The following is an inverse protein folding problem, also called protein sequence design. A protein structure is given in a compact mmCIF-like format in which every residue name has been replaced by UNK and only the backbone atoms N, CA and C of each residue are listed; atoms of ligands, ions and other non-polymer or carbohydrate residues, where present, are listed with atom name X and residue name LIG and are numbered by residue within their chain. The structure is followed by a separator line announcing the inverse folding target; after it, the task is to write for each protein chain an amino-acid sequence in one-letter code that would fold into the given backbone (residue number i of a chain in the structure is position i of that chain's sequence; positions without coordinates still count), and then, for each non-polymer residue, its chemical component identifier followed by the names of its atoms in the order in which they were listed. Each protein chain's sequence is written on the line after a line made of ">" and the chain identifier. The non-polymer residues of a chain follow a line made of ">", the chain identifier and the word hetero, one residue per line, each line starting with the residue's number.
data_IF_192541071829
#
_entry.id   IF_192541071829
#
_cell.length_a   1.000
_cell.length_b   1.000
_cell.length_c   1.000
_cell.angle_alpha   90.00
_cell.angle_beta   90.00
_cell.angle_gamma   90.00
#
_symmetry.space_group_name_H-M   'P 1'
#
loop_
_entity.id
_entity.type
_entity.pdbx_description
1 polymer ?
#
# COMPACT_ATOMS: atom_id res chain seq x y z
N UNK A 1 -9.51 12.46 -2.41
CA UNK A 1 -8.52 10.78 -3.07
C UNK A 1 -8.30 10.41 -1.70
N UNK A 2 -8.31 8.91 -1.93
CA UNK A 2 -8.13 7.67 -0.83
C UNK A 2 -6.81 6.71 -1.65
N UNK A 3 -5.87 6.86 -0.79
CA UNK A 3 -5.04 5.41 -1.19
C UNK A 3 -4.45 4.54 0.43
N UNK A 4 -4.40 3.17 -0.53
CA UNK A 4 -3.39 2.08 0.24
C UNK A 4 -2.10 2.50 0.37
N UNK A 5 -1.66 2.70 1.59
CA UNK A 5 -0.08 2.56 2.01
C UNK A 5 0.63 1.90 2.64
N UNK A 6 1.54 1.06 2.17
CA UNK A 6 1.81 -0.19 2.81
C UNK A 6 3.77 0.09 2.70
N UNK A 7 4.04 -1.03 3.84
CA UNK A 7 6.17 -0.68 3.32
C UNK A 7 6.08 -3.01 3.71
N UNK A 8 6.86 -2.69 2.68
CA UNK A 8 7.13 -4.30 2.49
C UNK A 8 9.01 -4.26 2.81
N UNK A 9 9.36 -5.32 3.15
CA UNK A 9 10.70 -5.57 3.10
C UNK A 9 11.40 -7.12 2.35
N UNK A 10 12.51 -6.99 2.24
CA UNK A 10 13.33 -8.25 1.40
C UNK A 10 13.43 -9.27 2.73
N UNK A 11 12.78 -10.53 1.82
CA UNK A 11 12.64 -11.51 2.78
C UNK A 11 14.03 -11.72 3.08
N UNK A 12 14.86 -11.68 2.26
CA UNK A 12 16.01 -12.30 2.41
C UNK A 12 16.97 -10.98 3.03
N UNK A 13 16.75 -9.65 3.67
CA UNK A 13 17.17 -8.98 4.21
C UNK A 13 16.19 -7.90 5.05
N UNK A 14 15.65 -8.56 5.81
CA UNK A 14 14.51 -7.57 6.14
C UNK A 14 14.61 -6.39 6.83
N UNK A 15 15.95 -5.87 7.29
CA UNK A 15 16.33 -4.50 7.48
C UNK A 15 16.49 -3.59 6.06
N UNK A 16 15.96 -4.12 5.09
CA UNK A 16 16.02 -3.51 3.72
C UNK A 16 14.49 -3.27 3.49
N UNK A 17 13.67 -1.83 3.54
CA UNK A 17 12.45 -1.21 3.93
C UNK A 17 11.85 -0.92 2.30
N UNK A 18 10.88 -0.93 1.65
CA UNK A 18 10.08 0.67 0.98
C UNK A 18 9.06 0.98 1.47
N UNK A 19 8.50 2.02 1.15
CA UNK A 19 7.10 2.48 1.72
C UNK A 19 6.41 2.54 0.17
N UNK A 20 5.13 1.83 -0.16
CA UNK A 20 4.69 2.09 -1.45
C UNK A 20 3.22 2.50 -1.14
N UNK A 21 3.20 2.66 -2.12
CA UNK A 21 1.43 3.68 -2.49
C UNK A 21 0.52 3.38 -3.65
N UNK A 22 -1.17 3.16 -3.14
CA UNK A 22 -1.59 2.61 -4.79
C UNK A 22 -2.33 3.74 -4.36
N UNK A 23 -3.19 4.82 -5.72
CA UNK A 23 -3.96 5.60 -5.16
C UNK A 23 -5.60 4.82 -6.19
N UNK A 24 -6.52 5.47 -5.57
CA UNK A 24 -7.71 4.80 -6.01
C UNK A 24 -8.23 5.87 -6.71
N UNK A 25 -9.34 5.76 -7.01
CA UNK A 25 -10.55 7.09 -7.63
C UNK A 25 -11.02 7.99 -6.89
N UNK A 26 -11.15 9.20 -6.57
CA UNK A 26 -11.88 10.06 -5.60
C UNK A 26 -13.49 9.42 -5.31
N UNK A 27 -14.33 8.43 -5.78
CA UNK A 27 -15.22 8.07 -5.88
C UNK A 27 -15.26 6.96 -4.40
N UNK A 28 -13.50 6.58 -4.68
CA UNK A 28 -13.69 5.26 -3.93
C UNK A 28 -13.44 5.96 -1.84
N UNK A 29 -14.22 5.18 -1.08
CA UNK A 29 -14.61 5.63 0.08
C UNK A 29 -13.74 4.87 1.05
N UNK A 30 -13.35 5.30 2.54
CA UNK A 30 -12.59 4.45 3.27
C UNK A 30 -12.92 3.20 3.03
N UNK A 31 -14.02 2.64 3.51
CA UNK A 31 -14.26 1.55 3.33
C UNK A 31 -14.07 0.27 2.44
N UNK A 32 -14.11 0.81 1.35
CA UNK A 32 -13.82 0.06 -0.26
C UNK A 32 -12.39 -0.15 -0.12
N UNK A 33 -11.76 1.15 0.43
CA UNK A 33 -10.15 0.87 0.29
C UNK A 33 -9.62 -0.08 0.81
N UNK A 34 -10.47 -0.35 2.19
CA UNK A 34 -10.26 -1.32 3.01
C UNK A 34 -10.32 -3.05 2.49
N UNK A 35 -11.46 -2.73 1.85
CA UNK A 35 -11.74 -4.57 1.00
C UNK A 35 -10.54 -4.41 -0.05
N UNK A 36 -10.91 -3.87 -0.97
CA UNK A 36 -9.85 -3.61 -2.04
C UNK A 36 -8.20 -3.84 -1.41
N UNK A 37 -7.65 -3.70 -0.59
CA UNK A 37 -6.53 -2.97 0.07
C UNK A 37 -6.19 -4.83 0.33
N UNK A 38 -6.52 -5.98 0.71
CA UNK A 38 -6.27 -7.51 1.24
C UNK A 38 -5.78 -7.86 -0.22
N UNK A 39 -7.21 -7.44 -1.23
CA UNK A 39 -6.79 -8.33 -2.65
C UNK A 39 -5.70 -7.54 -3.23
N UNK A 40 -4.95 -6.20 -3.56
CA UNK A 40 -4.37 -5.60 -3.74
C UNK A 40 -2.51 -5.97 -3.18
N UNK A 41 -2.73 -6.27 -1.78
CA UNK A 41 -1.56 -7.09 -1.17
C UNK A 41 -1.27 -8.54 -1.55
N UNK A 42 -2.64 -9.09 -1.66
CA UNK A 42 -2.37 -10.34 -2.50
C UNK A 42 -1.48 -10.50 -3.34
N UNK A 43 -2.33 -9.70 -4.49
CA UNK A 43 -1.30 -9.50 -5.75
C UNK A 43 0.12 -9.14 -6.08
N UNK A 44 0.24 -8.56 -4.79
CA UNK A 44 1.59 -7.91 -4.70
C UNK A 44 2.59 -9.10 -4.31
N UNK A 45 2.37 -9.38 -3.46
CA UNK A 45 2.78 -11.07 -2.67
C UNK A 45 2.75 -11.89 -3.45
N UNK A 46 2.28 -12.00 -4.48
CA UNK A 46 2.42 -13.06 -6.08
C UNK A 46 3.30 -12.69 -7.04
N UNK A 47 3.22 -11.57 -7.28
CA UNK A 47 4.14 -10.82 -7.83
C UNK A 47 5.61 -10.19 -7.54
N UNK A 48 5.99 -10.04 -6.03
CA UNK A 48 7.35 -9.63 -5.60
C UNK A 48 7.26 -10.88 -4.67
N UNK A 49 7.78 -12.41 -4.87
CA UNK A 49 8.12 -13.27 -3.76
C UNK A 49 9.19 -12.92 -3.26
N UNK A 50 9.58 -11.80 -3.02
CA UNK A 50 10.54 -11.78 -2.38
C UNK A 50 10.36 -10.58 -1.53
N UNK A 51 9.08 -10.03 -1.33
CA UNK A 51 9.22 -8.83 -0.48
C UNK A 51 7.96 -9.29 0.41
N UNK A 52 8.35 -8.81 1.70
CA UNK A 52 7.02 -8.95 2.67
C UNK A 52 6.53 -7.87 3.17
N UNK A 53 5.27 -7.77 3.02
CA UNK A 53 4.41 -6.70 3.27
C UNK A 53 4.45 -6.85 4.77
N UNK A 54 4.95 -5.75 5.69
CA UNK A 54 4.89 -5.28 7.06
C UNK A 54 4.00 -5.09 7.89
N UNK A 55 3.41 -3.96 7.18
CA UNK A 55 2.25 -2.94 7.69
C UNK A 55 1.51 -2.04 6.65
N UNK A 56 0.32 -1.74 6.68
CA UNK A 56 -0.60 -1.10 5.71
C UNK A 56 -1.76 -0.35 6.17
N UNK A 57 -1.73 0.70 5.70
CA UNK A 57 -3.45 1.41 6.02
C UNK A 57 -3.62 2.18 4.84
N UNK A 58 -4.95 2.72 4.88
CA UNK A 58 -5.81 3.55 4.11
C UNK A 58 -5.75 4.54 4.82
N UNK A 59 -5.64 5.45 3.71
CA UNK A 59 -5.42 7.10 3.80
C UNK A 59 -6.29 7.84 3.21
N UNK A 60 -6.84 8.48 3.70
CA UNK A 60 -7.76 9.75 2.45
C UNK A 60 -5.63 10.79 2.45
N UNK A 61 -5.82 11.16 0.80
CA UNK A 61 -5.31 12.16 0.45
C UNK A 61 -5.67 12.92 0.38
N UNK A 62 -4.56 14.03 1.01
CA UNK A 62 -4.95 15.56 0.66
C UNK A 62 -3.98 15.84 -0.52
N UNK A 63 -4.85 16.56 -1.35
CA UNK A 63 -4.01 16.53 -3.00
C UNK A 63 -3.31 18.54 -2.40
N UNK A 64 -2.31 17.88 -2.01
CA UNK A 64 -0.96 19.08 -1.59
C UNK A 64 0.35 18.46 -0.92
N UNK A 65 0.00 17.07 -0.54
CA UNK A 65 1.30 16.17 0.16
C UNK A 65 2.16 15.10 -0.24
N UNK A 66 2.26 15.08 -1.45
CA UNK A 66 2.74 14.29 -2.62
C UNK A 66 4.41 15.13 -2.84
N UNK A 67 5.34 15.10 -1.88
CA UNK A 67 6.72 15.46 -1.90
C UNK A 67 7.03 16.12 -0.47
N UNK A 68 7.83 15.07 0.54
CA UNK A 68 9.06 15.03 1.17
C UNK A 68 9.63 14.25 1.02
#
# INVERSE_FOLDING_TARGET
>A
MIGLFFVTCLSTAPDICQQRSLLFDDRIGLAHCQRDAQTELARWVESHPRDRVRRWSCRAVVRGQAEI
#
